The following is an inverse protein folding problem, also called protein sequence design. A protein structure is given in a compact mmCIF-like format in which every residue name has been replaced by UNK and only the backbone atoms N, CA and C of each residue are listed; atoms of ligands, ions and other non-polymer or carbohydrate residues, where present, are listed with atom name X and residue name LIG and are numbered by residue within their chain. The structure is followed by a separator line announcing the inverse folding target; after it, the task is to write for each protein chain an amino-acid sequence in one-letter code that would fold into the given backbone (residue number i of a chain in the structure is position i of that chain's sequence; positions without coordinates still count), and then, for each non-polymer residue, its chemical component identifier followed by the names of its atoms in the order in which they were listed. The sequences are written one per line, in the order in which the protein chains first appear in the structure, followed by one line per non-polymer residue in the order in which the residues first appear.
data_IF_493114551520
#
_entry.id   IF_493114551520
#
_cell.length_a   1.000
_cell.length_b   1.000
_cell.length_c   1.000
_cell.angle_alpha   90.00
_cell.angle_beta   90.00
_cell.angle_gamma   90.00
#
_symmetry.space_group_name_H-M   'P 1'
#
loop_
_entity.id
_entity.type
_entity.pdbx_description
1 polymer ?
#
# COMPACT_ATOMS: atom_id res chain seq x y z
N UNK A 1 28.88 -17.07 -25.34
CA UNK A 1 28.45 -15.95 -25.06
C UNK A 1 27.90 -16.42 -23.75
N UNK A 2 28.52 -16.43 -22.38
CA UNK A 2 28.49 -16.30 -21.01
C UNK A 2 27.05 -15.38 -20.59
N UNK A 3 26.30 -15.77 -19.92
CA UNK A 3 25.28 -14.77 -19.38
C UNK A 3 25.86 -13.66 -18.54
N UNK A 4 25.82 -12.42 -18.40
CA UNK A 4 25.92 -11.38 -17.77
C UNK A 4 25.51 -12.14 -16.43
N UNK A 5 26.01 -12.01 -15.06
CA UNK A 5 25.82 -12.48 -13.91
C UNK A 5 25.15 -11.32 -13.47
N UNK A 6 23.56 -11.57 -13.21
CA UNK A 6 22.71 -9.90 -12.49
C UNK A 6 22.99 -9.39 -11.55
N UNK A 7 24.41 -9.90 -10.69
CA UNK A 7 24.84 -9.17 -9.72
C UNK A 7 25.52 -7.94 -9.63
N UNK A 8 26.01 -7.35 -11.43
CA UNK A 8 26.68 -5.97 -11.09
C UNK A 8 26.04 -5.11 -11.67
N UNK A 9 24.60 -5.30 -11.88
CA UNK A 9 23.20 -4.61 -11.97
C UNK A 9 22.92 -3.65 -10.88
N UNK A 10 22.08 -5.06 -10.03
CA UNK A 10 22.11 -5.02 -8.95
C UNK A 10 22.47 -4.09 -7.88
N UNK A 11 23.97 -4.16 -7.92
CA UNK A 11 24.59 -3.56 -7.20
C UNK A 11 24.59 -2.70 -7.26
N UNK A 12 24.92 -1.59 -8.88
CA UNK A 12 24.65 -0.22 -8.88
C UNK A 12 23.55 0.23 -8.56
N UNK A 13 22.69 -0.92 -8.87
CA UNK A 13 21.09 0.08 -8.20
C UNK A 13 20.81 0.40 -7.05
N UNK A 14 21.39 -0.19 -6.41
CA UNK A 14 21.75 -0.44 -4.59
C UNK A 14 22.00 0.73 -4.17
N UNK A 15 23.37 0.79 -4.89
CA UNK A 15 24.58 2.04 -4.41
C UNK A 15 23.94 3.31 -5.03
N UNK A 16 23.09 3.28 -6.18
CA UNK A 16 21.65 4.46 -6.22
C UNK A 16 20.80 4.93 -5.42
N UNK A 17 20.31 3.64 -4.96
CA UNK A 17 19.32 3.80 -3.85
C UNK A 17 19.67 4.31 -2.47
N UNK A 18 21.25 3.88 -2.04
CA UNK A 18 21.12 4.40 -0.92
C UNK A 18 21.88 5.69 -0.76
N UNK A 19 23.15 6.32 -2.24
CA UNK A 19 22.60 7.84 -2.33
C UNK A 19 21.99 8.76 -2.40
N UNK A 20 20.83 8.40 -2.88
CA UNK A 20 19.71 8.99 -2.95
C UNK A 20 18.93 9.19 -2.37
N UNK A 21 18.90 7.76 -0.93
CA UNK A 21 18.10 7.63 0.08
C UNK A 21 16.34 6.90 -0.62
N UNK A 22 16.34 6.17 -1.67
CA UNK A 22 15.40 6.13 -2.37
C UNK A 22 15.01 5.04 -1.52
N UNK A 23 14.08 4.66 -0.41
CA UNK A 23 13.85 3.71 0.43
C UNK A 23 12.53 2.92 -0.30
N UNK A 24 12.57 2.07 -0.78
CA UNK A 24 11.01 0.81 -1.29
C UNK A 24 10.43 1.11 -0.02
N UNK A 25 9.38 1.07 0.41
CA UNK A 25 8.65 0.90 1.86
C UNK A 25 7.51 -0.25 1.62
N UNK A 26 7.76 -1.17 0.97
CA UNK A 26 7.12 -2.41 0.31
C UNK A 26 7.86 -3.73 1.41
N UNK A 27 7.16 -4.26 1.92
CA UNK A 27 7.75 -5.90 2.44
C UNK A 27 6.73 -6.08 3.66
N UNK A 28 6.14 -4.98 4.22
CA UNK A 28 5.07 -5.00 5.44
C UNK A 28 3.90 -6.23 5.12
N UNK A 29 3.14 -5.51 3.88
CA UNK A 29 2.00 -5.78 3.36
C UNK A 29 2.20 -7.25 2.90
N UNK A 30 3.46 -7.75 2.15
CA UNK A 30 3.93 -9.20 1.66
C UNK A 30 4.00 -9.50 2.82
N UNK A 31 5.00 -9.43 3.66
CA UNK A 31 5.22 -10.81 4.97
C UNK A 31 3.70 -10.90 5.57
N UNK A 32 2.71 -10.44 5.46
CA UNK A 32 1.40 -10.58 6.51
C UNK A 32 0.52 -11.24 5.02
N UNK A 33 0.86 -12.02 4.69
CA UNK A 33 0.91 -12.32 2.77
C UNK A 33 -0.52 -12.23 2.35
N UNK A 34 -0.57 -11.04 2.23
CA UNK A 34 -1.88 -10.02 1.21
C UNK A 34 -1.96 -10.23 0.08
N UNK A 35 -2.93 -11.03 -0.32
CA UNK A 35 -3.58 -11.73 -1.74
C UNK A 35 -4.02 -10.62 -2.43
N UNK A 36 -4.84 -9.79 -1.74
CA UNK A 36 -5.53 -9.19 -2.70
C UNK A 36 -5.54 -7.73 -1.21
N UNK A 37 -4.74 -6.22 -2.40
CA UNK A 37 -4.38 -5.38 -1.53
C UNK A 37 -5.55 -4.10 -2.44
N UNK A 38 -6.10 -3.41 -1.69
CA UNK A 38 -7.08 -2.49 -1.60
C UNK A 38 -6.81 -0.98 -1.67
N UNK A 39 -6.59 -0.38 -2.72
CA UNK A 39 -6.13 0.70 -3.03
C UNK A 39 -7.12 2.10 -2.93
N UNK A 40 -8.01 2.98 -2.37
CA UNK A 40 -8.91 3.59 -2.71
C UNK A 40 -7.82 5.07 -2.89
N UNK A 41 -8.31 5.55 -3.51
CA UNK A 41 -7.36 6.83 -3.98
C UNK A 41 -8.58 8.22 -4.67
N UNK A 42 -8.16 9.01 -4.69
CA UNK A 42 -8.64 10.58 -5.46
C UNK A 42 -7.72 11.30 -6.60
N UNK A 43 -6.32 10.21 -6.93
CA UNK A 43 -5.53 10.39 -8.10
C UNK A 43 -6.22 9.85 -9.27
N UNK A 44 -6.40 10.57 -10.19
CA UNK A 44 -6.76 9.80 -11.37
C UNK A 44 -6.10 10.01 -12.81
N UNK A 45 -4.39 10.87 -11.98
CA UNK A 45 -3.56 10.89 -13.40
C UNK A 45 -3.04 9.67 -13.73
N UNK A 46 -2.66 9.24 -14.85
CA UNK A 46 -1.90 7.99 -15.64
C UNK A 46 -1.08 7.39 -14.57
N UNK A 47 0.02 8.16 -13.77
CA UNK A 47 0.70 7.73 -13.03
C UNK A 47 0.07 6.55 -11.83
N UNK A 48 -0.98 6.89 -11.24
CA UNK A 48 -1.72 6.20 -10.82
C UNK A 48 -1.51 4.61 -10.86
N UNK A 49 -2.04 4.52 -12.67
CA UNK A 49 -2.35 3.19 -12.78
C UNK A 49 -0.55 2.48 -13.02
N UNK A 50 0.41 3.22 -13.25
CA UNK A 50 1.80 3.16 -12.94
C UNK A 50 2.13 2.34 -11.73
N UNK A 51 1.79 2.87 -10.73
CA UNK A 51 2.49 2.50 -9.65
C UNK A 51 1.16 1.52 -8.81
N UNK A 52 0.17 1.24 -9.74
CA UNK A 52 -0.50 0.20 -9.30
C UNK A 52 -0.18 -1.39 -9.88
N UNK A 53 0.18 -0.84 -11.42
CA UNK A 53 0.68 -2.07 -11.71
C UNK A 53 2.30 -2.48 -11.00
N UNK A 54 2.91 -1.69 -10.51
CA UNK A 54 3.86 -1.79 -9.88
C UNK A 54 3.77 -2.90 -8.80
N UNK A 55 2.73 -1.86 -7.78
CA UNK A 55 2.47 -2.83 -6.55
C UNK A 55 2.18 -4.65 -6.63
N UNK A 56 1.60 -4.44 -7.66
CA UNK A 56 0.64 -5.70 -7.87
C UNK A 56 2.22 -6.61 -8.31
N UNK A 57 2.91 -6.19 -9.36
CA UNK A 57 3.76 -7.21 -9.62
C UNK A 57 5.23 -7.59 -8.79
N UNK A 58 4.94 -6.16 -7.63
CA UNK A 58 6.13 -6.65 -6.50
C UNK A 58 5.43 -7.24 -5.77
N UNK A 59 4.38 -7.66 -5.11
CA UNK A 59 3.76 -7.86 -3.87
C UNK A 59 3.41 -9.15 -4.29
N UNK A 60 2.78 -9.13 -5.74
CA UNK A 60 2.75 -10.91 -6.23
C UNK A 60 1.30 -11.20 -6.27
N UNK A 61 0.16 -9.87 -5.80
CA UNK A 61 -1.27 -9.59 -5.15
C UNK A 61 -2.36 -9.09 -6.42
N UNK A 62 -3.09 -9.33 -6.12
CA UNK A 62 -4.47 -8.72 -6.87
C UNK A 62 -4.64 -6.85 -6.36
N UNK A 63 -4.60 -6.01 -7.72
CA UNK A 63 -4.73 -4.79 -6.59
C UNK A 63 -6.00 -4.60 -7.53
N UNK A 64 -6.83 -3.95 -6.17
CA UNK A 64 -8.17 -3.31 -6.64
C UNK A 64 -8.26 -2.01 -6.04
N UNK A 65 -8.40 -1.02 -6.93
CA UNK A 65 -8.41 0.51 -6.41
C UNK A 65 -9.82 1.01 -7.30
N UNK A 66 -9.89 1.77 -6.10
CA UNK A 66 -11.06 2.46 -6.54
C UNK A 66 -10.82 4.26 -6.41
N UNK A 67 -11.41 4.83 -7.66
CA UNK A 67 -11.52 6.43 -7.69
C UNK A 67 -12.97 6.96 -7.65
N UNK A 68 -12.88 7.62 -7.32
CA UNK A 68 -14.66 8.25 -7.52
C UNK A 68 -14.36 9.13 -8.93
N UNK A 69 -15.51 9.15 -9.50
CA UNK A 69 -16.33 10.01 -10.75
C UNK A 69 -16.71 10.91 -10.40
N UNK A 70 -16.68 12.81 -10.38
CA UNK A 70 -17.28 13.13 -9.83
C UNK A 70 -17.44 14.56 -10.34
N UNK A 71 -18.42 15.43 -11.02
CA UNK A 71 -18.47 16.48 -11.48
C UNK A 71 -18.81 17.95 -11.06
N UNK A 72 -18.57 18.83 -11.60
CA UNK A 72 -18.72 20.56 -10.40
C UNK A 72 -19.93 20.58 -9.51
N UNK A 73 -20.71 19.73 -10.15
CA UNK A 73 -22.18 19.84 -9.35
C UNK A 73 -22.56 18.89 -8.09
N UNK A 74 -21.31 18.36 -8.02
CA UNK A 74 -21.21 17.03 -6.81
C UNK A 74 -20.58 17.91 -5.57
N UNK A 75 -20.13 19.06 -5.99
CA UNK A 75 -19.45 19.60 -4.49
C UNK A 75 -20.42 20.64 -4.74
N UNK A 76 -20.60 21.37 -2.75
CA UNK A 76 -20.99 22.22 -2.58
C UNK A 76 -20.61 24.02 -3.50
N UNK A 77 -21.67 24.69 -4.34
CA UNK A 77 -21.42 26.02 -5.10
C UNK A 77 -20.89 26.90 -4.00
N UNK A 78 -20.07 28.11 -4.91
CA UNK A 78 -19.51 29.07 -4.12
C UNK A 78 -20.31 29.90 -3.35
N UNK A 79 -19.98 30.46 -2.40
CA UNK A 79 -18.37 30.53 -1.87
C UNK A 79 -18.04 29.23 -1.45
N UNK A 80 -19.06 28.41 -0.97
CA UNK A 80 -18.54 27.03 0.14
C UNK A 80 -17.56 26.29 -0.37
N UNK A 81 -17.41 26.35 -1.76
CA UNK A 81 -16.41 25.53 -2.10
C UNK A 81 -15.63 25.98 -4.08
N UNK A 82 -14.56 26.20 -3.82
CA UNK A 82 -14.21 26.82 -5.51
C UNK A 82 -12.85 26.06 -5.76
N UNK A 83 -13.05 25.59 -7.07
CA UNK A 83 -11.42 24.60 -7.74
C UNK A 83 -10.87 25.66 -7.92
N UNK A 84 -9.74 25.65 -7.56
CA UNK A 84 -8.44 26.19 -7.47
C UNK A 84 -7.54 25.33 -9.36
N UNK A 85 -7.69 26.59 -9.79
CA UNK A 85 -6.83 26.15 -11.27
C UNK A 85 -8.01 26.29 -12.45
N UNK A 86 -8.48 26.68 -12.57
CA UNK A 86 -9.29 26.51 -13.46
C UNK A 86 -9.86 27.95 -14.25
N UNK A 87 -9.52 28.85 -13.22
CA UNK A 87 -9.24 30.26 -13.97
C UNK A 87 -10.38 31.34 -14.02
N UNK A 88 -11.60 30.31 -13.88
CA UNK A 88 -12.95 30.69 -14.12
C UNK A 88 -13.50 29.27 -13.70
N UNK A 89 -14.90 29.99 -12.49
CA UNK A 89 -15.84 28.66 -12.18
C UNK A 89 -16.15 27.72 -12.56
N UNK A 90 -15.82 26.47 -12.71
CA UNK A 90 -16.33 25.39 -14.25
C UNK A 90 -18.23 25.10 -14.08
N UNK A 91 -18.08 24.66 -15.92
CA UNK A 91 -19.57 24.68 -15.65
C UNK A 91 -19.72 23.33 -14.72
N UNK A 92 -21.36 23.55 -14.23
CA UNK A 92 -22.21 21.83 -13.20
C UNK A 92 -21.54 20.91 -14.10
N UNK A 93 -21.63 20.38 -15.29
CA UNK A 93 -21.01 19.15 -15.57
C UNK A 93 -19.62 18.64 -16.11
N UNK A 94 -18.58 20.14 -15.90
CA UNK A 94 -17.43 19.87 -15.52
C UNK A 94 -17.16 18.21 -15.11
N UNK A 95 -16.33 17.53 -15.10
CA UNK A 95 -15.94 16.43 -14.73
C UNK A 95 -14.38 17.23 -13.59
N UNK A 96 -15.20 16.87 -13.00
CA UNK A 96 -13.53 17.26 -11.83
C UNK A 96 -12.87 15.92 -11.62
N UNK A 97 -13.30 14.70 -11.49
CA UNK A 97 -12.02 13.82 -10.70
C UNK A 97 -13.00 12.30 -12.04
N UNK A 98 -11.85 12.35 -12.85
CA UNK A 98 -13.02 11.63 -14.13
C UNK A 98 -12.31 9.90 -13.53
N UNK A 99 -12.32 9.32 -11.92
CA UNK A 99 -12.18 8.12 -12.28
C UNK A 99 -10.86 7.54 -12.27
N UNK A 100 -11.28 6.51 -12.51
CA UNK A 100 -9.70 6.07 -13.06
C UNK A 100 -9.76 4.92 -12.42
N UNK A 101 -10.43 3.69 -11.58
CA UNK A 101 -10.54 2.71 -10.78
C UNK A 101 -10.49 1.47 -11.45
N UNK A 102 -9.61 0.42 -11.35
CA UNK A 102 -8.52 -0.56 -12.08
C UNK A 102 -8.61 -1.66 -10.71
N UNK A 103 -8.65 -2.83 -11.75
CA UNK A 103 -8.05 -4.41 -11.09
C UNK A 103 -7.41 -5.03 -11.88
N UNK A 104 -6.23 -5.06 -11.25
CA UNK A 104 -4.75 -5.53 -11.70
C UNK A 104 -4.47 -7.42 -11.11
N UNK A 105 -3.79 -7.61 -11.75
CA UNK A 105 -3.72 -9.04 -11.58
C UNK A 105 -2.06 -9.25 -11.07
N UNK A 106 -1.92 -10.56 -10.52
CA UNK A 106 -0.33 -10.31 -9.93
C UNK A 106 0.32 -10.21 -10.85
N UNK A 107 0.29 -10.71 -12.01
CA UNK A 107 1.12 -10.89 -13.00
C UNK A 107 1.39 -8.89 -13.84
N UNK A 108 0.35 -8.30 -13.18
CA UNK A 108 0.83 -6.98 -13.54
C UNK A 108 -0.53 -7.04 -15.44
N UNK A 109 -1.37 -8.21 -15.67
CA UNK A 109 -2.11 -7.56 -16.32
C UNK A 109 -3.79 -6.88 -15.91
N UNK A 110 -4.16 -5.96 -16.68
CA UNK A 110 -5.60 -5.16 -16.38
C UNK A 110 -6.76 -6.18 -16.37
N UNK A 111 -7.26 -7.28 -15.69
CA UNK A 111 -8.64 -7.33 -15.19
C UNK A 111 -9.94 -6.48 -15.97
N UNK A 112 -9.54 -5.53 -15.32
CA UNK A 112 -11.12 -4.59 -15.45
C UNK A 112 -10.24 -3.32 -15.10
N UNK A 113 -11.26 -2.50 -15.78
CA UNK A 113 -10.98 -0.66 -15.71
C UNK A 113 -9.44 -0.81 -16.83
N UNK A 114 -8.73 0.16 -16.44
CA UNK A 114 -9.54 1.70 -15.91
C UNK A 114 -10.31 2.56 -16.44
N UNK A 115 -11.30 2.57 -15.85
CA UNK A 115 -12.91 3.24 -15.97
C UNK A 115 -12.45 5.03 -15.77
N UNK A 116 -13.05 5.75 -16.84
CA UNK A 116 -13.01 6.75 -17.15
C UNK A 116 -13.97 7.59 -17.56
N UNK A 117 -15.27 6.83 -18.15
CA UNK A 117 -16.29 6.84 -18.61
C UNK A 117 -17.85 7.48 -17.77
N UNK A 118 -17.20 7.49 -16.67
CA UNK A 118 -18.80 7.60 -15.86
C UNK A 118 -18.74 6.42 -14.78
N UNK A 119 -19.76 6.85 -13.90
CA UNK A 119 -19.78 5.86 -12.76
C UNK A 119 -20.39 4.85 -13.58
N UNK A 120 -19.72 3.34 -12.66
CA UNK A 120 -20.02 1.97 -13.01
C UNK A 120 -19.42 1.26 -12.38
N UNK A 121 -20.01 -0.18 -12.05
CA UNK A 121 -19.40 -1.30 -11.39
C UNK A 121 -18.54 -1.80 -12.54
N UNK A 122 -17.40 -2.22 -11.74
CA UNK A 122 -15.96 -2.49 -12.58
C UNK A 122 -16.00 -4.19 -11.76
N UNK A 123 -15.91 -5.42 -12.25
CA UNK A 123 -16.09 -6.73 -11.56
C UNK A 123 -15.05 -6.97 -12.75
N UNK A 124 -14.47 -8.30 -11.78
CA UNK A 124 -13.54 -9.04 -12.36
C UNK A 124 -13.53 -10.80 -11.20
N UNK A 125 -13.41 -11.55 -12.28
CA UNK A 125 -13.25 -12.96 -11.77
C UNK A 125 -11.36 -13.38 -11.20
N UNK A 126 -11.43 -13.30 -9.78
CA UNK A 126 -10.09 -13.52 -9.81
C UNK A 126 -9.23 -15.02 -9.62
N UNK A 127 -8.33 -15.16 -10.06
CA UNK A 127 -7.91 -16.77 -9.91
C UNK A 127 -6.44 -16.51 -8.96
N UNK A 128 -7.02 -16.93 -7.62
CA UNK A 128 -5.90 -16.93 -6.95
C UNK A 128 -4.82 -17.67 -7.16
N UNK A 129 -5.05 -18.63 -7.70
CA UNK A 129 -3.92 -19.82 -8.45
C UNK A 129 -2.46 -18.80 -8.75
N UNK A 130 -3.03 -17.46 -9.46
CA UNK A 130 -1.56 -16.37 -9.93
C UNK A 130 -1.11 -16.38 -9.27
N UNK A 131 -1.28 -15.82 -7.99
CA UNK A 131 -0.15 -15.42 -6.81
C UNK A 131 0.49 -16.72 -6.31
N UNK A 132 0.16 -17.78 -6.56
CA UNK A 132 1.29 -18.73 -6.28
C UNK A 132 2.30 -18.94 -7.67
N UNK A 133 1.43 -18.88 -8.77
CA UNK A 133 2.80 -18.28 -10.19
C UNK A 133 3.37 -17.16 -9.61
N UNK A 134 2.69 -16.46 -9.62
CA UNK A 134 3.50 -14.85 -9.60
C UNK A 134 4.72 -14.84 -8.17
N UNK A 135 4.69 -15.37 -7.30
CA UNK A 135 5.39 -16.08 -6.00
C UNK A 135 6.64 -16.32 -6.64
N UNK A 136 6.12 -17.50 -7.34
CA UNK A 136 7.19 -18.28 -8.08
C UNK A 136 8.26 -17.66 -9.08
N UNK A 137 7.69 -16.91 -9.60
CA UNK A 137 8.81 -15.96 -10.07
C UNK A 137 9.50 -15.37 -9.79
N UNK A 138 8.84 -14.00 -8.66
CA UNK A 138 9.16 -13.29 -7.63
C UNK A 138 8.61 -13.26 -6.78
N UNK A 139 9.29 -13.86 -5.31
CA UNK A 139 9.29 -13.41 -3.57
C UNK A 139 9.92 -12.74 -3.72
N UNK A 140 9.15 -11.20 -2.83
CA UNK A 140 10.14 -10.47 -2.26
C UNK A 140 10.61 -10.28 -1.01
N UNK A 141 9.64 -11.19 -0.29
CA UNK A 141 10.17 -11.72 1.38
C UNK A 141 10.51 -12.89 1.64
N UNK A 142 10.19 -13.54 0.45
CA UNK A 142 10.78 -15.07 0.59
C UNK A 142 12.19 -15.31 -0.21
N UNK A 143 12.45 -15.82 -1.26
CA UNK A 143 13.63 -16.46 -1.86
C UNK A 143 14.98 -15.32 -2.77
N UNK A 144 13.80 -14.21 -2.75
CA UNK A 144 14.45 -13.13 -3.09
C UNK A 144 14.89 -12.09 -2.26
N UNK A 145 14.62 -12.38 -0.77
CA UNK A 145 14.79 -11.44 0.20
C UNK A 145 16.59 -11.81 0.71
N UNK A 146 16.89 -10.78 1.22
CA UNK A 146 18.11 -10.86 1.63
C UNK A 146 18.29 -10.29 3.03
N UNK A 147 18.15 -11.46 4.01
CA UNK A 147 17.89 -10.92 5.68
C UNK A 147 19.42 -10.53 6.09
N UNK A 148 20.50 -11.09 5.54
CA UNK A 148 21.73 -10.92 5.85
C UNK A 148 22.12 -9.32 5.68
N UNK A 149 21.39 -9.10 4.40
CA UNK A 149 22.35 -7.75 4.08
C UNK A 149 20.78 -6.63 4.48
N UNK A 150 19.80 -6.84 4.58
CA UNK A 150 18.55 -5.22 4.96
C UNK A 150 17.53 -6.46 5.81
N UNK A 151 17.73 -6.45 7.12
CA UNK A 151 16.01 -6.53 7.88
C UNK A 151 15.39 -5.46 8.43
N UNK A 152 14.14 -4.86 8.33
CA UNK A 152 12.93 -4.44 8.53
C UNK A 152 12.53 -5.34 9.83
N UNK A 153 12.03 -3.89 11.06
CA UNK A 153 11.86 -4.03 12.40
C UNK A 153 10.69 -3.49 12.22
N UNK A 154 9.23 -3.94 12.74
CA UNK A 154 8.01 -2.94 12.23
C UNK A 154 7.72 -3.03 13.54
N UNK A 155 7.48 -2.15 14.83
CA UNK A 155 7.22 -1.49 15.80
C UNK A 155 5.83 -1.75 15.88
N UNK A 156 4.71 -2.62 15.97
CA UNK A 156 3.14 -2.94 15.82
C UNK A 156 2.40 -2.14 16.91
N UNK A 157 3.03 -2.15 18.48
CA UNK A 157 2.07 -1.43 19.04
C UNK A 157 1.49 0.27 19.04
N UNK A 158 0.26 0.29 19.39
CA UNK A 158 -0.39 1.17 19.33
C UNK A 158 0.44 2.59 19.96
N UNK A 159 -0.13 3.32 18.89
CA UNK A 159 0.66 4.44 19.83
C UNK A 159 0.01 5.78 19.82
N UNK A 160 -0.76 5.78 21.10
CA UNK A 160 -1.75 7.00 21.66
C UNK A 160 -0.92 8.34 21.24
N UNK A 161 -1.70 9.36 20.41
CA UNK A 161 -1.11 10.60 20.27
C UNK A 161 -0.88 11.61 21.30
N UNK A 162 -1.57 11.19 22.73
CA UNK A 162 -1.18 12.04 23.72
C UNK A 162 -0.84 10.75 24.99
N UNK A 163 0.25 10.53 25.98
CA UNK A 163 0.37 10.05 27.23
C UNK A 163 0.53 10.97 28.17
N UNK A 164 -0.41 10.19 29.06
CA UNK A 164 -0.39 11.27 30.64
C UNK A 164 0.75 10.43 31.18
N UNK A 165 1.45 11.07 32.09
CA UNK A 165 2.53 10.40 33.14
C UNK A 165 1.99 11.21 34.14
N UNK A 166 0.62 10.41 34.79
CA UNK A 166 0.38 10.66 36.25
C UNK A 166 1.35 9.48 37.13
N UNK A 167 2.06 9.98 37.82
CA UNK A 167 3.12 9.98 38.95
C UNK A 167 2.68 8.29 39.28
N UNK A 168 3.23 7.28 39.64
CA UNK A 168 2.90 6.26 39.91
C UNK A 168 3.11 6.18 41.55
N UNK A 169 1.89 5.69 42.35
CA UNK A 169 1.56 5.31 43.38
C UNK A 169 2.26 4.07 43.63
N UNK A 170 3.63 3.84 44.76
CA UNK A 170 4.61 3.05 44.92
C UNK A 170 3.36 1.61 45.96
N UNK A 171 3.03 1.25 45.36
CA UNK A 171 2.27 0.03 46.00
C UNK A 171 3.47 -0.40 46.82
N UNK A 172 3.23 -0.18 48.18
CA UNK A 172 4.11 -1.29 49.50
C UNK A 172 4.09 -2.22 49.12
N UNK A 173 5.16 -2.89 49.50
CA UNK A 173 5.56 -4.65 49.89
C UNK A 173 4.27 -4.62 51.04
N UNK A 174 3.31 -5.36 50.94
CA UNK A 174 3.23 -6.29 52.49
C UNK A 174 3.61 -7.21 52.62
N UNK A 175 4.11 -7.93 53.63
CA UNK A 175 4.71 -9.13 54.43
C UNK A 175 3.89 -10.07 54.58
N UNK A 176 3.54 -11.00 54.55
CA UNK A 176 3.26 -11.89 55.80
C UNK A 176 3.81 -13.32 55.31
N UNK A 177 4.68 -13.68 56.66
CA UNK A 177 4.90 -14.86 56.34
C UNK A 177 4.01 -16.35 56.59
N UNK A 178 4.39 -17.58 56.46
CA UNK A 178 4.42 -18.69 56.99
C UNK A 178 2.33 -19.09 57.18
N UNK A 179 2.27 -20.81 56.05
CA UNK A 179 2.33 -21.86 57.05
C UNK A 179 2.03 -23.06 56.22
N UNK A 180 3.30 -23.91 56.10
CA UNK A 180 3.40 -25.44 55.32
C UNK A 180 1.90 -25.69 55.91
N UNK A 181 1.28 -26.84 55.37
CA UNK A 181 1.19 -28.71 55.26
C UNK A 181 1.16 -29.01 54.46
N UNK A 182 1.95 -30.16 53.96
CA UNK A 182 2.01 -30.88 52.86
C UNK A 182 0.53 -31.94 53.70
N UNK A 183 0.17 -32.71 52.68
CA UNK A 183 -0.29 -34.21 52.00
C UNK A 183 -0.17 -34.25 51.08
#
# INVERSE_FOLDING_TARGET
MEPEKPEAAATRLAAMAAKYKVFLVMGVIEKEGIEIYCAPTADSRPVWQASMTHIALEGGCFVLSANQFCRRKDYPPPPEYEFAGFGEEPSADTVVCPGGSVIISPSGEVLAGPNYEGEALITADLDLGEIVRAKFDFDVVGHYARPEVLSLVVNDKPQPPVSFTSAAEKTSAAKNDSIAKSY
#
